data_IF_410180567149
#
_entry.id   IF_410180567149
#
_cell.length_a   1.000
_cell.length_b   1.000
_cell.length_c   1.000
_cell.angle_alpha   90.00
_cell.angle_beta   90.00
_cell.angle_gamma   90.00
#
_symmetry.space_group_name_H-M   'P 1'
#
loop_
_entity.id
_entity.type
_entity.pdbx_description
1 polymer ?
#
# COMPACT_ATOMS: atom_id res chain seq x y z
N UNK A 1 3.96 7.10 -12.44
CA UNK A 1 3.65 5.93 -11.40
C UNK A 1 3.72 4.67 -10.77
N UNK A 2 4.32 4.00 -10.08
CA UNK A 2 4.28 2.49 -10.08
C UNK A 2 3.11 1.69 -10.12
N UNK A 3 2.94 0.79 -10.92
CA UNK A 3 1.87 -0.27 -10.79
C UNK A 3 2.37 -1.46 -10.12
N UNK A 4 1.29 -2.02 -9.37
CA UNK A 4 2.06 -3.44 -8.69
C UNK A 4 1.10 -4.56 -8.66
N UNK A 5 2.03 -5.66 -9.21
CA UNK A 5 1.20 -6.93 -9.92
C UNK A 5 1.33 -7.62 -8.88
N UNK A 6 0.38 -7.74 -8.16
CA UNK A 6 0.07 -8.83 -6.94
C UNK A 6 -0.94 -10.08 -7.35
N UNK A 7 -0.41 -11.37 -7.50
CA UNK A 7 -0.91 -12.79 -7.90
C UNK A 7 -1.94 -13.80 -6.96
N UNK A 8 -1.53 -13.24 -5.90
CA UNK A 8 -2.21 -13.85 -4.85
C UNK A 8 -2.99 -12.57 -3.43
N UNK A 9 -3.74 -13.69 -3.23
CA UNK A 9 -4.50 -12.37 -1.77
C UNK A 9 -4.01 -12.24 -0.85
N UNK A 10 -2.96 -13.40 -0.51
CA UNK A 10 -2.49 -13.43 0.59
C UNK A 10 -0.96 -12.24 0.16
N UNK A 11 -0.78 -12.03 -0.98
CA UNK A 11 0.88 -11.02 -1.04
C UNK A 11 0.14 -9.85 -1.29
N UNK A 12 -1.16 -9.81 -1.94
CA UNK A 12 -1.88 -8.20 -1.77
C UNK A 12 -2.11 -7.62 -0.66
N UNK A 13 -2.91 -8.54 0.73
CA UNK A 13 -2.72 -8.52 1.63
C UNK A 13 -1.67 -8.19 2.76
N UNK A 14 -0.38 -8.79 2.46
CA UNK A 14 0.90 -8.25 2.64
C UNK A 14 0.99 -6.66 2.63
N UNK A 15 1.26 -6.22 1.14
CA UNK A 15 1.56 -5.00 1.00
C UNK A 15 0.48 -4.09 1.52
N UNK A 16 -0.33 -4.08 1.53
CA UNK A 16 -1.97 -3.44 1.90
C UNK A 16 -1.16 -3.28 3.27
N UNK A 17 -0.62 -4.01 4.54
CA UNK A 17 -0.45 -4.00 5.91
C UNK A 17 1.31 -3.37 5.77
N UNK A 18 2.33 -3.41 5.11
CA UNK A 18 3.50 -3.00 5.03
C UNK A 18 3.45 -1.57 4.60
N UNK A 19 2.00 -1.01 3.58
CA UNK A 19 2.00 0.23 3.36
C UNK A 19 1.19 1.03 4.55
N UNK A 20 0.11 0.07 5.38
CA UNK A 20 0.10 1.00 6.28
C UNK A 20 0.83 0.96 7.63
N UNK A 21 1.85 0.27 8.09
CA UNK A 21 3.08 0.35 8.40
C UNK A 21 3.79 1.48 8.26
N UNK A 22 4.07 1.57 7.00
CA UNK A 22 5.62 2.67 6.90
C UNK A 22 4.61 4.43 6.89
N UNK A 23 3.23 3.99 6.53
CA UNK A 23 2.50 5.46 6.53
C UNK A 23 2.43 5.89 8.03
N UNK A 24 2.50 4.86 8.98
CA UNK A 24 2.06 5.74 10.68
C UNK A 24 3.65 5.21 10.79
N UNK A 25 4.39 5.17 10.75
CA UNK A 25 6.03 5.09 10.75
C UNK A 25 6.32 6.40 10.38
N UNK A 26 5.98 7.35 9.44
CA UNK A 26 6.54 8.69 8.88
C UNK A 26 5.49 9.19 9.35
N UNK A 27 4.28 9.18 9.69
CA UNK A 27 3.31 10.10 10.59
C UNK A 27 3.84 10.01 12.12
N UNK A 28 4.18 9.65 12.70
CA UNK A 28 4.66 9.24 14.17
C UNK A 28 5.82 9.54 14.39
N UNK A 29 6.91 9.27 13.39
CA UNK A 29 8.33 10.09 13.63
C UNK A 29 8.43 10.99 13.12
N UNK A 30 8.15 12.24 12.78
CA UNK A 30 8.69 13.32 11.98
C UNK A 30 10.56 13.74 12.01
N UNK A 31 10.93 13.37 11.15
CA UNK A 31 12.26 14.23 10.61
C UNK A 31 12.34 15.44 10.45
N UNK A 32 13.17 16.22 11.01
CA UNK A 32 13.39 17.32 11.20
C UNK A 32 14.58 17.93 9.83
N UNK A 33 13.57 18.94 9.19
CA UNK A 33 14.11 18.86 7.78
C UNK A 33 14.09 18.18 6.29
N UNK A 34 13.12 16.83 7.04
CA UNK A 34 12.65 15.98 6.16
C UNK A 34 11.05 15.83 5.68
N UNK A 35 10.56 17.15 6.18
CA UNK A 35 8.84 16.69 5.96
C UNK A 35 8.77 16.64 5.09
N UNK A 36 8.49 17.41 3.75
CA UNK A 36 8.70 17.61 2.54
C UNK A 36 8.64 16.12 1.62
N UNK A 37 9.66 15.36 1.97
CA UNK A 37 10.30 13.58 1.99
C UNK A 37 9.42 12.91 2.43
N UNK A 38 9.06 13.00 4.03
CA UNK A 38 8.34 12.55 4.12
C UNK A 38 6.46 12.20 3.64
N UNK A 39 6.61 13.70 3.97
CA UNK A 39 5.18 13.92 2.85
C UNK A 39 4.82 13.11 1.94
N UNK A 40 5.82 13.13 0.86
CA UNK A 40 5.95 12.21 -0.60
C UNK A 40 6.03 10.95 -0.55
N UNK A 41 6.52 10.45 0.53
CA UNK A 41 6.82 8.95 0.82
C UNK A 41 5.04 8.33 0.95
N UNK A 42 4.52 9.40 2.36
CA UNK A 42 3.48 8.81 2.96
C UNK A 42 2.07 8.51 1.57
N UNK A 43 2.14 9.57 0.54
CA UNK A 43 1.47 9.88 -0.82
C UNK A 43 2.00 8.81 -1.51
N UNK A 44 2.87 7.96 -1.57
CA UNK A 44 3.84 6.78 -2.50
C UNK A 44 2.75 5.44 -1.64
N UNK A 45 3.04 5.56 -0.22
CA UNK A 45 2.59 4.06 0.57
C UNK A 45 1.20 4.29 0.60
N UNK A 46 -0.07 5.33 0.67
CA UNK A 46 -1.19 5.25 0.03
C UNK A 46 -1.72 4.81 -1.25
N UNK A 47 -0.79 5.38 -2.23
CA UNK A 47 -1.16 4.80 -3.52
C UNK A 47 -0.77 3.23 -3.36
N UNK A 48 0.24 2.67 -3.08
CA UNK A 48 0.36 1.32 -2.78
C UNK A 48 -0.98 0.60 -1.85
N UNK A 49 -1.08 0.87 -1.07
CA UNK A 49 -2.25 0.60 -0.06
C UNK A 49 -3.56 0.31 -0.72
N UNK A 50 -3.53 1.71 -1.90
CA UNK A 50 -4.67 1.45 -2.69
C UNK A 50 -4.63 0.35 -3.83
N UNK A 51 -3.91 0.22 -4.36
CA UNK A 51 -3.58 -0.68 -5.60
C UNK A 51 -3.65 -2.12 -4.78
N UNK A 52 -3.28 -2.26 -3.93
CA UNK A 52 -3.13 -3.34 -3.23
C UNK A 52 -4.44 -3.65 -2.66
N UNK A 53 -5.30 -2.83 -2.45
CA UNK A 53 -6.80 -3.28 -2.12
C UNK A 53 -7.71 -3.40 -2.39
N UNK A 54 -7.66 -3.11 -4.13
CA UNK A 54 -8.15 -3.01 -5.35
C UNK A 54 -7.76 -4.49 -6.20
N UNK A 55 -6.35 -4.91 -6.31
CA UNK A 55 -6.30 -6.23 -6.92
C UNK A 55 -6.90 -7.31 -5.62
N UNK A 56 -6.68 -7.19 -4.41
CA UNK A 56 -7.83 -8.35 -3.35
C UNK A 56 -8.65 -8.07 -3.76
N UNK A 57 -9.46 -7.39 -4.05
CA UNK A 57 -10.89 -7.17 -4.97
C UNK A 57 -10.79 -7.60 -5.98
N UNK A 58 -10.24 -7.96 -6.75
CA UNK A 58 -9.84 -8.57 -8.10
C UNK A 58 -9.79 -10.06 -7.65
N UNK A 59 -8.81 -10.10 -7.17
CA UNK A 59 -8.47 -11.65 -6.82
C UNK A 59 -9.84 -12.23 -6.28
N UNK A 60 -10.39 -12.10 -5.03
CA UNK A 60 -11.95 -12.51 -4.40
C UNK A 60 -12.65 -12.72 -5.40
N UNK A 61 -12.64 -11.85 -6.71
CA UNK A 61 -14.20 -12.08 -7.41
C UNK A 61 -13.77 -12.69 -8.29
N UNK A 62 -12.84 -12.89 -8.80
CA UNK A 62 -12.24 -14.07 -10.10
C UNK A 62 -12.17 -15.78 -8.89
N UNK A 63 -11.78 -15.76 -7.71
CA UNK A 63 -11.99 -16.90 -6.82
C UNK A 63 -13.42 -17.25 -6.68
N UNK A 64 -14.24 -16.19 -6.21
CA UNK A 64 -16.06 -16.51 -6.51
C UNK A 64 -16.65 -17.03 -7.71
N UNK A 65 -15.76 -16.69 -9.31
CA UNK A 65 -16.53 -17.05 -10.39
C UNK A 65 -16.09 -18.52 -10.62
N UNK A 66 -14.80 -18.98 -9.97
CA UNK A 66 -14.28 -20.59 -10.58
C UNK A 66 -15.04 -21.47 -9.96
#
# INVERSE_FOLDING_TARGET
>A
MITIELNTLEEALHIQNVAALNISKYQQNQVEGQECQQNSNIRLWQDIRRQAGLEMKAISERGERA
#
